data_IF_384751101993
#
_entry.id   IF_384751101993
#
_cell.length_a   1.000
_cell.length_b   1.000
_cell.length_c   1.000
_cell.angle_alpha   90.00
_cell.angle_beta   90.00
_cell.angle_gamma   90.00
#
_symmetry.space_group_name_H-M   'P 1'
#
loop_
_entity.id
_entity.type
_entity.pdbx_description
1 polymer ?
#
# COMPACT_ATOMS: atom_id res chain seq x y z
N UNK A 1 -5.37 -16.53 6.89
CA UNK A 1 -5.32 -16.94 5.52
C UNK A 1 -6.33 -15.75 4.69
N UNK A 2 -8.01 -16.23 4.92
CA UNK A 2 -8.55 -15.70 3.54
C UNK A 2 -8.67 -14.05 4.26
N UNK A 3 -8.98 -13.74 5.29
CA UNK A 3 -8.91 -12.02 5.74
C UNK A 3 -8.03 -11.33 4.98
N UNK A 4 -6.88 -12.17 4.97
CA UNK A 4 -5.12 -11.43 4.25
C UNK A 4 -6.06 -11.33 2.52
N UNK A 5 -6.06 -11.88 2.16
CA UNK A 5 -6.26 -12.19 0.48
C UNK A 5 -7.66 -11.56 0.17
N UNK A 6 -8.63 -11.20 0.85
CA UNK A 6 -9.73 -10.60 0.49
C UNK A 6 -9.22 -9.00 0.89
N UNK A 7 -8.30 -8.74 2.08
CA UNK A 7 -8.19 -7.16 1.60
C UNK A 7 -6.65 -6.62 0.81
N UNK A 8 -5.94 -7.80 0.23
CA UNK A 8 -5.08 -7.48 -0.73
C UNK A 8 -6.10 -7.35 -2.33
N UNK A 9 -7.38 -8.29 -1.97
CA UNK A 9 -7.63 -8.29 -3.66
C UNK A 9 -8.67 -6.95 -3.68
N UNK A 10 -8.76 -6.50 -2.36
CA UNK A 10 -9.85 -4.99 -2.64
C UNK A 10 -8.80 -4.00 -2.77
N UNK A 11 -7.76 -4.12 -1.92
CA UNK A 11 -6.42 -3.08 -2.25
C UNK A 11 -5.72 -3.18 -3.38
N UNK A 12 -5.96 -4.26 -4.63
CA UNK A 12 -5.86 -4.08 -5.70
C UNK A 12 -6.82 -4.00 -6.88
N UNK A 13 -8.14 -4.23 -6.57
CA UNK A 13 -9.16 -3.92 -7.51
C UNK A 13 -9.38 -1.96 -7.15
N UNK A 14 -9.20 -1.56 -5.81
CA UNK A 14 -9.37 -0.31 -5.39
C UNK A 14 -8.46 0.71 -6.34
N UNK A 15 -7.40 0.30 -6.31
CA UNK A 15 -6.41 1.08 -7.75
C UNK A 15 -6.91 1.51 -8.88
N UNK A 16 -7.63 0.35 -9.50
CA UNK A 16 -8.03 0.79 -10.62
C UNK A 16 -9.43 1.45 -10.67
N UNK A 17 -10.21 1.60 -9.59
CA UNK A 17 -11.79 1.81 -9.70
C UNK A 17 -12.04 3.09 -8.98
N UNK A 18 -10.78 2.90 -6.98
CA UNK A 18 -11.43 3.56 -6.29
C UNK A 18 -10.48 4.83 -6.23
N UNK A 19 -10.61 5.93 -5.19
CA UNK A 19 -9.91 6.83 -4.29
C UNK A 19 -8.48 6.70 -4.19
N UNK A 20 -7.83 7.31 -4.54
CA UNK A 20 -5.89 7.13 -4.04
C UNK A 20 -6.09 6.70 -2.44
N UNK A 21 -6.99 7.15 -1.37
CA UNK A 21 -6.57 7.24 -0.16
C UNK A 21 -7.12 5.34 0.26
N UNK A 22 -7.92 4.74 -0.86
CA UNK A 22 -8.70 3.06 -0.62
C UNK A 22 -7.56 2.04 -0.24
N UNK A 23 -6.31 1.98 -1.17
CA UNK A 23 -5.42 1.24 -1.21
C UNK A 23 -4.09 1.71 -0.15
N UNK A 24 -4.25 3.09 0.17
CA UNK A 24 -2.99 3.33 0.89
C UNK A 24 -4.10 2.75 2.35
N UNK A 25 -4.81 2.93 2.61
CA UNK A 25 -5.73 2.08 3.67
C UNK A 25 -5.54 1.15 4.19
N UNK A 26 -5.50 0.07 2.88
CA UNK A 26 -5.72 -1.72 2.91
C UNK A 26 -4.29 -1.57 3.11
N UNK A 27 -3.12 -1.02 2.51
CA UNK A 27 -1.63 -1.31 2.93
C UNK A 27 -1.20 -0.94 4.37
N UNK A 28 -1.93 -0.24 5.25
CA UNK A 28 -1.87 0.32 6.65
C UNK A 28 -2.45 -1.14 7.01
N UNK A 29 -3.68 -1.69 6.87
CA UNK A 29 -4.13 -2.75 7.30
C UNK A 29 -3.52 -4.14 7.35
N UNK A 30 -3.45 -4.20 6.39
CA UNK A 30 -2.24 -5.46 6.00
C UNK A 30 -0.62 -5.32 6.69
N UNK A 31 -0.46 -4.44 6.76
CA UNK A 31 0.92 -4.71 7.18
C UNK A 31 0.96 -4.31 8.58
N UNK A 32 -0.33 -3.60 9.63
CA UNK A 32 -0.52 -3.56 10.91
C UNK A 32 0.00 -5.29 11.33
N UNK A 33 -1.38 -6.18 11.04
CA UNK A 33 -1.76 -7.10 11.01
C UNK A 33 -1.19 -8.68 10.38
N UNK A 34 -0.20 -8.49 9.30
CA UNK A 34 0.60 -9.12 8.67
C UNK A 34 2.03 -8.99 8.10
N UNK A 35 2.84 -9.65 7.91
CA UNK A 35 4.09 -9.50 7.36
C UNK A 35 3.89 -9.35 5.70
N UNK A 36 3.13 -8.28 5.15
CA UNK A 36 2.42 -8.39 3.79
C UNK A 36 2.88 -7.62 2.74
N UNK A 37 3.90 -8.26 2.66
CA UNK A 37 4.76 -8.24 1.46
C UNK A 37 4.03 -7.42 0.02
N UNK A 38 2.75 -7.87 -0.02
CA UNK A 38 1.54 -7.77 -0.88
C UNK A 38 1.07 -5.84 -0.40
N UNK A 39 1.34 -5.11 0.46
CA UNK A 39 1.29 -3.87 0.72
C UNK A 39 2.51 -3.35 -0.03
N UNK A 40 3.85 -3.66 -0.16
CA UNK A 40 4.53 -3.13 -1.17
C UNK A 40 4.48 -3.29 -3.04
N UNK A 41 3.76 -4.47 -3.07
CA UNK A 41 2.76 -4.78 -4.34
C UNK A 41 2.07 -3.56 -4.87
N UNK A 42 0.77 -3.12 -3.81
CA UNK A 42 0.09 -2.11 -3.79
C UNK A 42 0.52 -0.95 -3.88
N UNK A 43 1.46 -0.33 -3.16
CA UNK A 43 2.37 0.80 -3.31
C UNK A 43 2.89 0.55 -5.08
N UNK A 44 3.60 -0.06 -5.22
CA UNK A 44 4.72 -0.32 -6.56
C UNK A 44 3.45 -0.02 -7.64
N UNK A 45 2.21 -1.05 -7.71
CA UNK A 45 1.54 -0.50 -8.58
C UNK A 45 0.24 0.57 -8.80
N UNK A 46 0.70 1.56 -7.81
CA UNK A 46 0.00 2.90 -6.97
C UNK A 46 1.15 4.08 -7.85
N UNK A 47 2.55 3.71 -7.61
CA UNK A 47 2.98 4.53 -8.59
C UNK A 47 3.35 4.37 -9.99
N UNK A 48 3.19 3.23 -10.16
CA UNK A 48 2.49 2.63 -11.47
C UNK A 48 1.57 3.52 -12.45
N UNK A 49 0.41 3.36 -11.48
CA UNK A 49 -1.12 3.30 -12.44
C UNK A 49 -1.15 5.12 -12.06
N UNK A 50 -0.89 5.46 -10.98
CA UNK A 50 -1.53 7.04 -10.56
C UNK A 50 -0.21 8.31 -10.93
N UNK A 51 1.04 7.75 -10.70
CA UNK A 51 1.72 8.55 -11.29
C UNK A 51 2.06 8.57 -12.73
N UNK A 52 2.04 7.83 -12.91
CA UNK A 52 1.84 7.36 -14.79
C UNK A 52 1.10 7.83 -15.73
N UNK A 53 0.04 7.98 -15.12
CA UNK A 53 -1.44 8.49 -15.87
C UNK A 53 -2.18 9.41 -15.78
N UNK A 54 -0.78 10.53 -15.14
CA UNK A 54 -1.26 12.05 -15.38
C UNK A 54 -2.50 12.47 -14.27
N UNK A 55 -2.85 11.44 -13.28
CA UNK A 55 -4.30 12.04 -12.73
C UNK A 55 -3.70 12.43 -10.92
N UNK A 56 -2.64 12.63 -10.98
CA UNK A 56 -1.89 13.54 -10.27
C UNK A 56 -0.91 14.84 -10.64
N UNK A 57 -1.13 15.14 -11.16
CA UNK A 57 -0.25 16.55 -12.29
C UNK A 57 -0.48 17.86 -11.79
N UNK A 58 -0.53 17.91 -10.35
CA UNK A 58 -0.42 19.20 -9.41
C UNK A 58 0.62 19.43 -8.43
N UNK A 59 2.04 18.58 -8.99
CA UNK A 59 3.13 18.57 -7.96
C UNK A 59 4.35 17.71 -8.95
N UNK A 60 5.31 18.61 -8.78
CA UNK A 60 6.75 18.66 -8.97
C UNK A 60 7.69 17.49 -8.72
N UNK A 61 6.76 16.34 -7.84
CA UNK A 61 7.32 15.29 -7.23
C UNK A 61 6.86 14.02 -8.04
N UNK A 62 6.45 14.40 -9.16
CA UNK A 62 5.90 12.95 -9.91
C UNK A 62 7.23 11.64 -10.45
N UNK A 63 8.46 11.90 -10.10
CA UNK A 63 9.33 11.22 -10.29
C UNK A 63 9.75 9.74 -9.14
N UNK A 64 9.38 10.70 -8.13
CA UNK A 64 9.81 9.32 -6.79
C UNK A 64 8.62 8.74 -6.30
N UNK A 65 9.14 7.49 -6.44
CA UNK A 65 7.93 6.22 -6.10
C UNK A 65 7.35 6.28 -4.59
N UNK A 66 6.42 7.24 -4.30
CA UNK A 66 6.23 7.86 -2.91
C UNK A 66 5.38 6.64 -2.55
N UNK A 67 4.37 6.24 -2.76
CA UNK A 67 3.54 5.23 -2.39
C UNK A 67 4.45 3.67 -1.70
N UNK A 68 5.13 3.57 -2.66
CA UNK A 68 5.96 2.37 -2.56
C UNK A 68 7.46 2.74 -1.51
N UNK A 69 7.69 3.82 -1.12
CA UNK A 69 8.16 4.49 -0.21
C UNK A 69 7.59 4.45 1.22
N UNK A 70 6.38 4.48 1.21
CA UNK A 70 5.44 4.74 2.11
C UNK A 70 5.19 3.33 3.19
N UNK A 71 5.08 1.73 1.67
CA UNK A 71 4.50 1.03 1.91
C UNK A 71 5.96 0.12 2.53
N UNK A 72 6.85 0.96 1.90
CA UNK A 72 8.84 0.24 2.75
C UNK A 72 8.66 0.89 3.98
N UNK A 73 7.76 1.60 4.71
CA UNK A 73 8.29 2.92 5.63
C UNK A 73 7.13 1.70 6.56
N UNK A 74 5.87 1.69 6.42
CA UNK A 74 4.74 0.42 6.55
C UNK A 74 5.35 -0.49 7.09
N UNK A 75 5.75 -1.44 5.91
CA UNK A 75 6.37 -3.22 6.14
C UNK A 75 7.25 -2.84 7.40
N UNK A 76 7.99 -1.91 7.74
CA UNK A 76 8.96 -2.09 8.69
C UNK A 76 8.61 -1.37 10.01
N UNK A 77 8.33 -0.03 9.80
CA UNK A 77 7.50 0.58 11.38
C UNK A 77 6.20 -0.44 12.14
N UNK A 78 5.77 -1.48 11.22
CA UNK A 78 4.97 -2.40 12.08
C UNK A 78 5.69 -4.00 12.50
N UNK A 79 6.85 -3.90 11.55
CA UNK A 79 7.92 -5.36 12.40
C UNK A 79 7.95 -5.07 13.80
N UNK A 80 8.34 -4.16 14.65
CA UNK A 80 8.49 -3.93 16.10
C UNK A 80 7.09 -4.66 16.53
N UNK A 81 5.86 -3.92 15.96
CA UNK A 81 4.94 -4.19 16.52
C UNK A 81 3.98 -5.34 16.50
N UNK A 82 4.63 -6.47 15.01
CA UNK A 82 3.73 -7.48 14.92
C UNK A 82 4.64 -8.30 15.90
N UNK A 83 5.77 -8.31 16.21
CA UNK A 83 6.57 -9.40 17.09
C UNK A 83 6.26 -9.22 18.69
N UNK A 84 5.56 -7.85 19.14
CA UNK A 84 5.58 -7.28 20.77
C UNK A 84 3.68 -7.96 20.89
N UNK A 85 3.36 -7.97 19.76
CA UNK A 85 1.84 -7.78 19.84
C UNK A 85 1.38 -9.42 19.76
N UNK A 86 1.90 -10.02 18.54
CA UNK A 86 1.41 -11.49 18.03
C UNK A 86 3.18 -11.95 18.80
N UNK A 87 2.95 -12.37 19.64
CA UNK A 87 3.38 -14.17 20.44
C UNK A 87 2.24 -14.71 19.96
#
# INVERSE_FOLDING_TARGET
>A
MILRITIASIGFLSILTGPWWVPLVCMILLSARWVAWEALAIGLLMDFIWQGSGTFAISSWHTWPLFTIVAIILLWAFDPLRRRFLF
#
